data_IF_167501650343
#
_entry.id   IF_167501650343
#
_cell.length_a   1.000
_cell.length_b   1.000
_cell.length_c   1.000
_cell.angle_alpha   90.00
_cell.angle_beta   90.00
_cell.angle_gamma   90.00
#
_symmetry.space_group_name_H-M   'P 1'
#
loop_
_entity.id
_entity.type
_entity.pdbx_description
1 polymer ?
#
# COMPACT_ATOMS: atom_id res chain seq x y z
N UNK A 1 5.65 15.58 8.67
CA UNK A 1 6.10 13.95 9.33
C UNK A 1 5.28 13.53 10.61
N UNK A 2 5.51 14.49 12.14
CA UNK A 2 4.64 14.12 13.23
C UNK A 2 3.70 13.82 13.39
N UNK A 3 2.37 14.63 11.96
CA UNK A 3 1.23 14.23 11.68
C UNK A 3 1.02 12.64 11.56
N UNK A 4 1.67 12.57 10.60
CA UNK A 4 1.26 10.73 9.58
C UNK A 4 1.90 10.16 10.49
N UNK A 5 3.28 10.18 11.12
CA UNK A 5 3.29 9.26 12.28
C UNK A 5 2.58 8.99 13.57
N UNK A 6 1.58 10.18 13.86
CA UNK A 6 0.95 9.72 15.01
C UNK A 6 -0.14 9.11 14.52
N UNK A 7 -1.02 9.28 13.52
CA UNK A 7 -2.11 9.14 12.41
C UNK A 7 -1.59 7.18 12.52
N UNK A 8 -0.63 7.42 11.75
CA UNK A 8 -0.12 5.64 11.91
C UNK A 8 -0.23 4.58 12.49
N UNK A 9 -0.22 5.56 13.72
CA UNK A 9 0.73 4.79 15.26
C UNK A 9 -1.08 4.31 15.82
N UNK A 10 -1.93 5.32 15.71
CA UNK A 10 -3.26 5.14 15.98
C UNK A 10 -4.33 4.11 15.25
N UNK A 11 -3.47 3.90 13.59
CA UNK A 11 -3.84 2.99 12.64
C UNK A 11 -3.37 1.54 12.90
N UNK A 12 -2.28 1.55 13.68
CA UNK A 12 -1.57 0.31 13.88
C UNK A 12 -2.09 -0.54 15.07
N UNK A 13 -2.73 0.43 16.09
CA UNK A 13 -3.42 -0.30 16.81
C UNK A 13 -4.78 -0.89 16.71
N UNK A 14 -5.19 -0.54 16.06
CA UNK A 14 -6.31 -0.84 15.28
C UNK A 14 -6.40 -2.30 14.88
N UNK A 15 -5.31 -2.23 13.69
CA UNK A 15 -5.01 -3.29 12.69
C UNK A 15 -3.85 -4.60 13.72
N UNK A 16 -3.64 -4.35 14.23
CA UNK A 16 -3.36 -4.78 15.90
C UNK A 16 -3.96 -5.64 16.60
N UNK A 17 -5.32 -5.24 16.88
CA UNK A 17 -6.35 -5.41 17.73
C UNK A 17 -7.52 -6.34 16.92
N UNK A 18 -7.55 -5.97 15.82
CA UNK A 18 -8.28 -7.11 14.47
C UNK A 18 -7.18 -8.26 14.35
N UNK A 19 -6.09 -8.57 14.47
CA UNK A 19 -5.65 -9.10 14.10
C UNK A 19 -5.33 -10.42 15.22
N UNK A 20 -5.85 -9.29 16.67
CA UNK A 20 -5.60 -10.12 18.05
C UNK A 20 -6.74 -10.76 17.71
N UNK A 21 -7.99 -10.14 17.32
CA UNK A 21 -9.27 -10.91 17.23
C UNK A 21 -9.43 -12.19 17.47
N UNK A 22 -10.03 -13.27 18.31
CA UNK A 22 -9.91 -14.95 18.27
C UNK A 22 -10.68 -15.21 16.57
N UNK A 23 -11.71 -14.75 16.50
CA UNK A 23 -12.53 -14.82 15.60
C UNK A 23 -11.93 -14.83 14.14
N UNK A 24 -11.25 -13.95 14.15
CA UNK A 24 -9.90 -13.37 12.97
C UNK A 24 -8.61 -14.51 12.96
N UNK A 25 -7.87 -14.57 14.03
CA UNK A 25 -6.64 -15.10 14.46
C UNK A 25 -7.05 -16.79 14.12
N UNK A 26 -8.27 -17.41 14.89
CA UNK A 26 -8.38 -18.47 14.65
C UNK A 26 -8.76 -19.43 12.96
N UNK A 27 -9.19 -18.21 12.12
CA UNK A 27 -9.55 -18.26 10.75
C UNK A 27 -8.25 -18.56 10.07
N UNK A 28 -7.06 -17.44 10.72
CA UNK A 28 -6.24 -17.05 9.67
C UNK A 28 -4.83 -18.50 10.29
N UNK A 29 -5.17 -18.87 11.57
CA UNK A 29 -4.33 -20.19 12.08
C UNK A 29 -4.97 -21.08 10.84
N UNK A 30 -6.39 -21.88 10.68
CA UNK A 30 -7.03 -22.46 10.03
C UNK A 30 -6.47 -22.58 7.82
N UNK A 31 -6.32 -21.48 8.30
CA UNK A 31 -6.00 -21.28 7.01
C UNK A 31 -4.78 -21.29 6.55
N UNK A 32 -3.52 -21.20 7.21
CA UNK A 32 -2.03 -21.34 7.51
C UNK A 32 -2.13 -23.05 7.51
N UNK A 33 -2.71 -23.97 8.20
CA UNK A 33 -2.45 -25.03 8.28
C UNK A 33 -3.00 -25.86 7.09
N UNK A 34 -4.47 -25.45 6.51
CA UNK A 34 -4.61 -25.92 5.28
C UNK A 34 -3.48 -25.09 4.23
N UNK A 35 -2.95 -23.83 4.42
CA UNK A 35 -2.12 -23.73 2.72
C UNK A 35 -0.63 -24.80 3.12
N UNK A 36 -0.11 -25.06 4.10
CA UNK A 36 0.88 -26.12 4.65
C UNK A 36 0.66 -27.25 3.81
N UNK A 37 -1.00 -27.93 3.92
CA UNK A 37 -0.73 -28.82 3.44
C UNK A 37 -1.10 -29.53 1.87
N UNK A 38 -1.83 -28.15 1.87
CA UNK A 38 -2.18 -28.10 -0.02
C UNK A 38 -0.99 -27.58 -0.81
N UNK A 39 -0.65 -26.66 -0.21
CA UNK A 39 0.89 -26.33 -1.11
C UNK A 39 1.69 -27.31 -1.89
N UNK A 40 1.87 -29.05 -1.09
CA UNK A 40 2.26 -29.45 -2.29
C UNK A 40 1.56 -30.27 -3.30
N UNK A 41 0.29 -29.94 -3.25
CA UNK A 41 -0.55 -30.60 -4.46
C UNK A 41 -1.00 -29.65 -5.61
N UNK A 42 -1.34 -28.32 -5.04
CA UNK A 42 -1.71 -27.13 -5.64
C UNK A 42 -1.16 -25.97 -5.89
N UNK A 43 -0.47 -25.40 -6.66
CA UNK A 43 0.20 -23.94 -7.38
C UNK A 43 -0.25 -23.05 -6.54
N UNK A 44 -1.23 -22.52 -6.05
CA UNK A 44 -1.98 -21.62 -5.67
C UNK A 44 -2.94 -21.83 -4.23
N UNK A 45 -3.11 -20.80 -3.56
CA UNK A 45 -3.94 -20.73 -2.67
C UNK A 45 -5.75 -20.56 -3.04
N UNK A 46 -6.31 -21.60 -2.66
CA UNK A 46 -7.54 -21.39 -3.20
C UNK A 46 -8.72 -20.56 -3.40
N UNK A 47 -9.34 -19.87 -4.07
CA UNK A 47 -9.87 -19.13 -4.05
C UNK A 47 -11.24 -18.79 -3.39
N UNK A 48 -11.72 -20.43 -3.20
CA UNK A 48 -13.11 -20.58 -2.37
C UNK A 48 -12.74 -20.53 -0.96
N UNK A 49 -11.82 -20.77 -1.11
CA UNK A 49 -11.05 -20.43 0.60
C UNK A 49 -11.23 -18.91 1.09
N UNK A 50 -10.50 -18.04 0.41
CA UNK A 50 -10.50 -16.57 0.57
C UNK A 50 -12.29 -16.01 0.75
N UNK A 51 -12.84 -16.99 -0.10
CA UNK A 51 -14.48 -16.65 -0.41
C UNK A 51 -15.24 -16.61 0.71
N UNK A 52 -15.10 -18.14 1.16
CA UNK A 52 -15.46 -18.74 2.10
C UNK A 52 -15.41 -17.80 3.93
N UNK A 53 -13.94 -17.09 3.85
CA UNK A 53 -13.45 -16.37 4.55
C UNK A 53 -14.47 -15.11 4.66
N UNK A 54 -14.14 -14.47 3.77
CA UNK A 54 -14.90 -12.98 3.75
C UNK A 54 -16.91 -13.22 4.01
N UNK A 55 -17.05 -14.12 3.40
CA UNK A 55 -18.68 -14.29 3.50
C UNK A 55 -18.37 -14.84 5.06
N UNK A 56 -17.45 -15.51 5.56
CA UNK A 56 -17.90 -16.02 7.31
C UNK A 56 -17.28 -15.01 8.19
N UNK A 57 -16.62 -13.86 7.29
CA UNK A 57 -16.52 -12.87 8.41
C UNK A 57 -18.08 -12.11 8.90
N UNK A 58 -18.78 -11.59 6.99
CA UNK A 58 -19.63 -11.04 7.83
C UNK A 58 -20.93 -11.40 7.99
N UNK A 59 -20.64 -12.85 8.47
CA UNK A 59 -21.71 -13.35 9.78
C UNK A 59 -21.60 -13.21 10.79
N UNK A 60 -20.82 -12.77 11.05
CA UNK A 60 -20.15 -12.13 12.48
C UNK A 60 -20.82 -11.10 12.88
N UNK A 61 -21.59 -9.97 11.84
CA UNK A 61 -22.12 -8.67 12.23
C UNK A 61 -21.62 -7.66 11.38
N UNK A 62 -22.86 -6.60 11.38
CA UNK A 62 -22.41 -5.71 10.73
C UNK A 62 -22.26 -4.55 11.77
N UNK A 63 -22.19 -3.60 11.15
CA UNK A 63 -22.30 -1.90 11.88
C UNK A 63 -23.91 -1.50 11.83
N UNK A 64 -23.78 -0.65 12.19
CA UNK A 64 -24.74 0.68 12.09
C UNK A 64 -25.20 0.68 10.46
N UNK A 65 -23.95 1.24 9.69
CA UNK A 65 -23.52 1.87 8.48
C UNK A 65 -23.89 0.30 7.46
N UNK A 66 -24.14 -1.15 7.85
CA UNK A 66 -24.05 -1.91 7.31
C UNK A 66 -22.34 -2.46 6.37
N UNK A 67 -21.35 -1.92 7.31
CA UNK A 67 -20.10 -2.77 7.08
C UNK A 67 -20.04 -3.64 7.94
N UNK A 68 -19.74 -5.28 7.55
CA UNK A 68 -18.79 -6.20 8.01
C UNK A 68 -17.48 -5.52 8.62
N UNK A 69 -16.78 -6.58 9.53
CA UNK A 69 -15.59 -6.43 10.43
C UNK A 69 -14.53 -6.56 9.05
N UNK A 70 -14.60 -7.10 7.82
CA UNK A 70 -13.71 -6.94 6.59
C UNK A 70 -13.69 -5.94 5.91
N UNK A 71 -14.63 -5.24 5.80
CA UNK A 71 -15.12 -3.90 5.21
C UNK A 71 -14.21 -3.07 6.07
N UNK A 72 -14.42 -2.79 7.59
CA UNK A 72 -13.82 -1.83 7.98
C UNK A 72 -12.38 -1.97 8.41
N UNK A 73 -11.70 -3.38 7.55
CA UNK A 73 -10.50 -3.84 7.91
C UNK A 73 -10.10 -3.31 6.49
N UNK A 74 -10.61 -3.47 5.31
CA UNK A 74 -10.20 -2.93 4.40
C UNK A 74 -10.05 -1.12 3.90
N UNK A 75 -10.98 -0.52 5.14
CA UNK A 75 -11.13 1.13 5.21
C UNK A 75 -10.38 0.84 5.76
N UNK A 76 -9.08 0.55 6.98
CA UNK A 76 -8.40 0.68 7.71
C UNK A 76 -7.00 0.46 6.79
N UNK A 77 -6.80 -0.31 5.76
CA UNK A 77 -5.96 -0.59 4.73
C UNK A 77 -5.46 0.86 4.43
N UNK A 78 -6.89 1.00 3.35
CA UNK A 78 -7.05 2.37 2.22
C UNK A 78 -6.77 3.64 3.26
N UNK A 79 -6.90 3.40 4.80
CA UNK A 79 -6.41 4.85 5.03
C UNK A 79 -5.01 5.18 5.47
N UNK A 80 -4.66 3.66 5.70
CA UNK A 80 -3.22 3.54 5.77
C UNK A 80 -2.26 3.95 4.34
N UNK A 81 -2.90 3.41 3.42
CA UNK A 81 -2.06 3.72 1.92
C UNK A 81 -2.54 4.99 1.72
N UNK A 82 -4.14 5.49 1.95
CA UNK A 82 -3.82 6.91 1.81
C UNK A 82 -2.91 8.07 2.97
N UNK A 83 -2.74 7.90 3.85
CA UNK A 83 -1.50 8.37 4.77
C UNK A 83 0.13 8.02 4.07
N UNK A 84 0.04 7.07 3.29
CA UNK A 84 1.25 7.33 1.95
C UNK A 84 1.14 7.76 1.25
N UNK A 85 -0.05 8.02 0.45
CA UNK A 85 0.01 8.89 -0.70
C UNK A 85 0.02 10.54 -0.60
N UNK A 86 -0.47 10.70 0.78
CA UNK A 86 -0.19 11.98 0.94
C UNK A 86 0.96 12.86 1.34
N UNK A 87 2.22 11.65 2.07
CA UNK A 87 3.24 11.81 2.31
C UNK A 87 4.28 12.23 0.98
N UNK A 88 3.70 10.93 -0.03
CA UNK A 88 4.47 11.32 -1.14
C UNK A 88 3.57 12.50 -2.24
N UNK A 89 2.51 12.56 -1.80
CA UNK A 89 1.95 14.11 -2.60
C UNK A 89 3.05 15.50 -1.50
N UNK A 90 2.60 15.63 -0.11
CA UNK A 90 3.96 16.39 0.27
C UNK A 90 4.93 16.37 -0.28
N UNK A 91 5.69 15.51 -0.63
CA UNK A 91 7.02 15.55 -0.87
C UNK A 91 7.07 16.30 -2.80
N UNK A 92 6.27 15.55 -3.45
CA UNK A 92 6.44 16.01 -4.50
C UNK A 92 5.95 16.90 -4.73
N UNK A 93 4.98 18.02 -4.06
CA UNK A 93 4.45 19.31 -3.82
C UNK A 93 5.71 20.09 -3.53
N UNK A 94 6.69 19.61 -2.37
CA UNK A 94 7.89 20.25 -2.37
C UNK A 94 9.11 20.36 -2.91
N UNK A 95 9.09 19.29 -3.44
CA UNK A 95 10.06 19.04 -4.61
C UNK A 95 9.69 19.96 -6.19
N UNK A 96 8.74 20.30 -6.57
CA UNK A 96 8.07 21.17 -7.51
C UNK A 96 8.00 22.70 -7.24
N UNK A 97 8.08 22.57 -6.21
CA UNK A 97 8.30 24.42 -5.62
C UNK A 97 10.00 24.53 -5.66
N UNK A 98 10.56 23.44 -4.99
CA UNK A 98 11.70 23.66 -5.30
C UNK A 98 12.90 23.72 -6.72
N UNK A 99 12.20 22.78 -7.44
CA UNK A 99 12.30 22.80 -8.89
C UNK A 99 12.26 24.32 -9.67
N UNK A 100 10.94 24.96 -9.24
CA UNK A 100 10.27 25.97 -10.30
C UNK A 100 11.41 27.04 -9.61
N UNK A 101 11.73 27.02 -8.37
CA UNK A 101 12.98 28.10 -7.51
C UNK A 101 13.90 27.94 -8.23
N UNK A 102 14.62 26.89 -8.29
CA UNK A 102 15.21 26.09 -9.28
C UNK A 102 15.70 26.56 -10.71
N UNK A 103 14.84 27.00 -11.05
CA UNK A 103 14.62 26.84 -12.50
C UNK A 103 16.10 27.61 -13.69
N UNK A 104 16.54 29.25 -12.76
CA UNK A 104 17.74 29.74 -13.30
C UNK A 104 18.66 29.11 -12.90
N UNK A 105 19.44 28.32 -12.61
CA UNK A 105 20.08 28.26 -11.95
C UNK A 105 20.70 26.79 -12.92
N UNK A 106 21.57 26.88 -13.80
CA UNK A 106 22.29 26.52 -14.81
C UNK A 106 22.62 24.66 -14.56
N UNK A 107 23.54 24.78 -12.98
CA UNK A 107 24.38 23.22 -13.31
C UNK A 107 24.18 23.82 -11.07
N UNK A 108 23.52 23.01 -10.22
CA UNK A 108 22.85 22.19 -9.00
C UNK A 108 23.80 21.74 -7.98
N UNK A 109 24.81 20.78 -8.65
CA UNK A 109 25.82 20.00 -8.22
C UNK A 109 27.08 20.83 -8.19
N UNK A 110 27.00 22.15 -9.36
CA UNK A 110 28.51 23.20 -9.16
C UNK A 110 28.06 24.54 -9.36
N UNK A 111 27.13 25.22 -8.17
CA UNK A 111 26.85 26.61 -7.59
C UNK A 111 27.83 27.36 -7.60
N UNK A 112 28.37 28.37 -9.00
CA UNK A 112 29.46 29.28 -8.80
C UNK A 112 29.05 30.13 -7.15
N UNK A 113 29.92 30.51 -6.55
CA UNK A 113 29.83 31.42 -5.84
C UNK A 113 29.88 32.47 -6.54
N UNK A 114 28.54 33.54 -6.04
CA UNK A 114 28.23 34.94 -6.41
C UNK A 114 29.07 35.74 -5.53
N UNK A 115 29.53 36.12 -4.56
CA UNK A 115 30.04 36.63 -3.54
C UNK A 115 32.10 36.44 -3.82
N UNK A 116 32.43 35.43 -4.81
CA UNK A 116 33.74 35.37 -5.16
C UNK A 116 34.08 36.00 -6.40
N UNK A 117 32.82 35.99 -7.17
CA UNK A 117 32.62 36.80 -8.55
C UNK A 117 32.67 38.42 -8.40
N UNK A 118 32.39 38.94 -7.38
CA UNK A 118 31.50 40.21 -7.21
C UNK A 118 33.20 40.62 -6.48
N UNK A 119 33.80 40.20 -5.51
CA UNK A 119 35.37 40.19 -5.26
C UNK A 119 36.25 40.25 -6.00
N UNK A 120 36.32 39.26 -7.11
CA UNK A 120 37.08 39.60 -8.28
C UNK A 120 36.95 40.83 -9.31
N UNK A 121 35.98 41.28 -9.10
CA UNK A 121 35.24 41.91 -10.00
C UNK A 121 34.93 43.83 -9.33
N UNK A 122 35.78 43.65 -8.17
CA UNK A 122 36.00 45.34 -7.16
C UNK A 122 34.72 45.82 -7.08
N UNK A 123 33.31 45.15 -7.20
CA UNK A 123 32.36 46.01 -6.77
C UNK A 123 31.81 46.40 -5.31
N UNK A 124 31.00 47.52 -5.41
CA UNK A 124 30.78 48.29 -4.11
C UNK A 124 30.24 47.05 -3.05
N UNK A 125 30.50 47.69 -1.66
CA UNK A 125 30.23 46.55 -0.63
C UNK A 125 29.09 46.15 0.08
N UNK A 126 27.90 47.21 -0.56
CA UNK A 126 26.03 46.31 -0.95
C UNK A 126 26.20 45.78 -2.03
N UNK A 127 27.07 45.63 -2.85
CA UNK A 127 26.47 44.49 -4.46
C UNK A 127 27.35 43.27 -3.28
N UNK A 128 28.57 43.12 -2.95
CA UNK A 128 29.01 41.79 -1.91
C UNK A 128 28.18 41.53 -1.09
N UNK A 129 27.80 42.21 -0.10
CA UNK A 129 26.51 42.01 1.18
C UNK A 129 25.21 41.21 0.10
N UNK A 130 24.93 41.73 -0.66
CA UNK A 130 23.19 41.45 -1.71
C UNK A 130 23.83 40.10 -2.37
N UNK A 131 25.63 40.08 -2.87
CA UNK A 131 26.11 38.56 -3.56
C UNK A 131 25.96 37.44 -1.81
N UNK A 132 26.23 37.84 -0.80
CA UNK A 132 26.11 36.69 0.28
C UNK A 132 24.74 36.61 0.68
N UNK A 133 23.82 37.17 0.71
CA UNK A 133 22.13 37.16 0.58
C UNK A 133 21.75 36.09 -0.57
N UNK A 134 22.22 36.57 -1.69
CA UNK A 134 21.66 35.33 -2.96
C UNK A 134 22.37 34.21 -2.99
N UNK A 135 23.98 33.81 -2.23
CA UNK A 135 24.54 32.78 -2.37
C UNK A 135 23.78 31.76 -1.04
N UNK A 136 23.66 32.93 -0.13
CA UNK A 136 22.97 31.63 1.14
C UNK A 136 21.69 31.19 0.90
N UNK A 137 20.45 32.03 -0.14
CA UNK A 137 19.59 31.61 -0.67
C UNK A 137 19.80 30.15 -1.43
N UNK A 138 20.38 30.43 -2.23
CA UNK A 138 20.93 29.39 -3.11
C UNK A 138 21.43 28.16 -2.85
N UNK A 139 22.00 28.38 -1.30
CA UNK A 139 22.97 27.15 -1.54
C UNK A 139 21.55 26.51 -0.32
N UNK A 140 20.28 26.92 0.27
CA UNK A 140 19.25 26.69 1.18
C UNK A 140 18.48 25.64 -0.25
N UNK A 141 18.00 26.35 -1.32
CA UNK A 141 17.56 25.53 -2.52
C UNK A 141 18.39 24.56 -2.73
N UNK A 142 19.66 24.47 -3.10
CA UNK A 142 20.17 23.24 -3.41
C UNK A 142 20.42 22.14 -2.12
N UNK A 143 20.30 22.15 -1.54
CA UNK A 143 20.25 21.31 0.08
C UNK A 143 18.80 20.64 0.30
N UNK A 144 17.91 21.78 -0.39
CA UNK A 144 16.88 21.46 -0.23
C UNK A 144 16.48 20.34 -1.04
N UNK A 145 17.11 20.77 -2.37
CA UNK A 145 16.90 19.72 -4.13
C UNK A 145 17.24 18.70 -3.44
N UNK A 146 18.38 18.55 -3.14
CA UNK A 146 19.43 17.14 -2.94
C UNK A 146 18.81 16.28 -1.59
N UNK A 147 17.84 17.36 -0.93
CA UNK A 147 17.17 16.02 0.37
C UNK A 147 16.64 14.80 -0.02
N UNK A 148 17.31 13.92 -0.36
CA UNK A 148 16.86 12.37 -0.65
C UNK A 148 16.41 11.48 0.68
N UNK A 149 15.52 12.43 1.02
CA UNK A 149 14.83 11.72 2.24
C UNK A 149 13.65 11.36 1.66
N UNK A 150 13.84 9.31 1.64
CA UNK A 150 13.16 8.65 1.66
C UNK A 150 12.06 8.68 2.25
N UNK A 151 11.15 9.15 2.49
CA UNK A 151 10.46 9.61 3.20
C UNK A 151 9.20 7.95 3.93
N UNK A 152 9.79 7.28 2.99
CA UNK A 152 8.69 5.62 2.83
C UNK A 152 9.45 5.18 3.58
N UNK A 153 11.08 4.72 3.25
CA UNK A 153 12.34 4.66 4.08
C UNK A 153 11.62 4.09 5.55
N UNK A 154 11.73 5.55 5.99
CA UNK A 154 11.89 6.49 7.61
C UNK A 154 10.61 5.63 8.12
N UNK A 155 9.34 5.97 7.72
CA UNK A 155 8.04 5.42 8.17
C UNK A 155 8.35 3.49 8.33
N UNK A 156 8.90 2.99 7.62
CA UNK A 156 8.91 1.89 7.23
C UNK A 156 9.95 1.14 8.93
N UNK A 157 11.09 1.74 8.83
CA UNK A 157 11.99 1.82 9.63
C UNK A 157 11.76 2.05 10.79
N UNK A 158 11.32 3.24 11.27
CA UNK A 158 10.38 3.32 12.46
C UNK A 158 9.66 2.34 13.21
N UNK A 159 8.20 2.13 12.46
CA UNK A 159 7.46 1.26 12.79
C UNK A 159 7.89 -0.26 12.38
N UNK A 160 9.02 -0.94 11.86
CA UNK A 160 9.10 -2.26 11.62
C UNK A 160 9.30 -2.75 12.96
N UNK A 161 10.01 -2.36 13.48
CA UNK A 161 10.71 -3.07 14.98
C UNK A 161 9.73 -3.49 16.09
N UNK A 162 8.56 -2.13 16.35
CA UNK A 162 7.77 -2.61 16.56
C UNK A 162 6.95 -3.11 16.63
N UNK A 163 6.34 -3.32 15.25
CA UNK A 163 5.17 -4.37 15.09
C UNK A 163 5.79 -6.05 14.55
N UNK A 164 7.35 -6.54 14.50
CA UNK A 164 7.64 -7.04 14.38
C UNK A 164 8.27 -8.18 15.60
N UNK A 165 8.54 -7.24 17.18
CA UNK A 165 8.12 -7.77 18.05
C UNK A 165 7.69 -9.27 18.22
N UNK A 166 8.62 -9.47 18.63
CA UNK A 166 7.57 -11.44 19.24
C UNK A 166 7.06 -11.24 19.63
N UNK A 167 5.83 -10.40 20.75
CA UNK A 167 4.75 -9.63 21.84
C UNK A 167 3.82 -9.45 20.23
N UNK A 168 4.02 -8.99 19.36
CA UNK A 168 3.00 -9.18 18.04
C UNK A 168 2.87 -10.27 17.37
N UNK A 169 2.94 -11.30 17.51
CA UNK A 169 3.48 -13.07 16.75
C UNK A 169 1.86 -12.54 15.94
N UNK A 170 0.47 -12.23 16.63
CA UNK A 170 -0.44 -12.42 15.49
C UNK A 170 -0.32 -11.65 14.38
N UNK A 171 0.47 -10.96 14.15
CA UNK A 171 0.89 -9.96 12.73
C UNK A 171 1.48 -11.16 11.90
N UNK A 172 2.50 -11.72 12.21
CA UNK A 172 3.18 -12.96 11.60
C UNK A 172 2.17 -13.31 10.20
N UNK A 173 0.56 -13.58 10.69
CA UNK A 173 0.06 -14.40 9.69
C UNK A 173 -0.97 -13.64 8.93
N UNK A 174 -0.32 -12.32 8.89
CA UNK A 174 -1.61 -10.78 7.96
C UNK A 174 -1.11 -11.17 6.45
N UNK A 175 -0.41 -11.66 5.85
CA UNK A 175 -0.45 -12.06 4.28
C UNK A 175 -1.66 -13.20 4.07
N UNK A 176 -2.11 -14.15 4.92
CA UNK A 176 -3.25 -14.88 4.85
C UNK A 176 -4.88 -14.19 4.67
N UNK A 177 -5.04 -12.86 5.29
CA UNK A 177 -6.19 -12.22 5.44
C UNK A 177 -6.43 -11.55 3.78
N UNK A 178 -5.10 -11.32 2.96
CA UNK A 178 -5.25 -10.61 1.72
C UNK A 178 -5.98 -10.99 0.77
N UNK A 179 -5.77 -12.52 0.83
CA UNK A 179 -6.86 -13.05 -0.63
C UNK A 179 -8.30 -12.78 -0.08
N UNK A 180 -8.00 -12.84 1.19
CA UNK A 180 -10.07 -12.46 1.12
C UNK A 180 -10.48 -10.90 1.15
N UNK A 181 -9.55 -10.32 2.02
CA UNK A 181 -9.78 -8.53 1.65
C UNK A 181 -9.44 -8.12 -0.05
N UNK A 182 -9.20 -9.18 -0.89
CA UNK A 182 -8.79 -8.39 -2.22
C UNK A 182 -10.65 -9.15 -2.97
N UNK A 183 -11.02 -10.48 -2.54
CA UNK A 183 -12.24 -10.33 -2.94
C UNK A 183 -13.44 -9.44 -2.14
N UNK A 184 -13.23 -8.93 -0.65
CA UNK A 184 -14.22 -7.93 -0.61
C UNK A 184 -14.16 -6.75 -1.09
N UNK A 185 -13.05 -5.96 -1.46
CA UNK A 185 -12.23 -4.63 -2.00
C UNK A 185 -13.31 -4.96 -3.61
N UNK A 186 -12.47 -6.12 -4.26
CA UNK A 186 -13.38 -5.99 -6.01
C UNK A 186 -15.10 -6.34 -5.67
N UNK A 187 -15.71 -6.64 -4.40
CA UNK A 187 -17.07 -6.65 -4.51
C UNK A 187 -17.35 -5.35 -4.46
N UNK A 188 -16.57 -4.57 -3.36
CA UNK A 188 -17.15 -2.93 -2.93
C UNK A 188 -17.12 -2.27 -4.20
N UNK A 189 -15.39 -2.46 -4.68
CA UNK A 189 -15.64 -1.56 -6.75
C UNK A 189 -16.35 -1.70 -7.29
N UNK A 190 -17.37 -3.24 -7.65
CA UNK A 190 -18.04 -3.37 -8.38
C UNK A 190 -19.35 -2.78 -7.92
N UNK A 191 -19.70 -2.94 -6.75
CA UNK A 191 -20.90 -2.06 -6.12
C UNK A 191 -20.48 -0.58 -6.37
N UNK A 192 -19.72 0.12 -5.94
CA UNK A 192 -19.07 1.46 -5.83
C UNK A 192 -19.43 2.19 -7.49
N UNK A 193 -18.76 1.38 -8.47
CA UNK A 193 -19.15 1.50 -9.92
C UNK A 193 -20.90 1.26 -10.60
N UNK A 194 -21.42 0.26 -9.87
CA UNK A 194 -22.73 0.02 -10.05
C UNK A 194 -23.78 1.40 -9.68
N UNK A 195 -23.35 1.95 -8.60
CA UNK A 195 -23.95 2.97 -8.02
C UNK A 195 -23.48 4.43 -8.73
N UNK A 196 -22.23 4.58 -9.50
CA UNK A 196 -21.72 5.32 -10.17
C UNK A 196 -22.94 5.56 -11.29
N UNK A 197 -23.08 4.43 -12.20
CA UNK A 197 -23.95 4.42 -13.31
C UNK A 197 -25.54 4.53 -12.99
N UNK A 198 -26.12 4.77 -11.87
CA UNK A 198 -27.21 5.03 -11.81
C UNK A 198 -27.22 6.70 -10.43
N UNK A 199 -25.90 7.20 -10.83
CA UNK A 199 -26.38 8.59 -10.28
C UNK A 199 -26.30 8.56 -9.10
N UNK A 200 -26.43 7.54 -8.38
CA UNK A 200 -26.19 7.60 -6.85
C UNK A 200 -24.71 8.27 -5.75
N UNK A 201 -25.01 9.41 -5.25
CA UNK A 201 -24.56 10.50 -5.00
C UNK A 201 -23.44 9.15 -3.70
N UNK A 202 -24.36 8.70 -2.95
CA UNK A 202 -23.93 8.10 -1.70
C UNK A 202 -22.81 6.37 -2.23
N UNK A 203 -21.60 6.54 -1.76
CA UNK A 203 -20.99 5.11 -2.55
C UNK A 203 -20.39 5.08 -3.48
N UNK A 204 -20.34 5.56 -4.03
CA UNK A 204 -19.87 6.31 -5.68
C UNK A 204 -18.32 6.78 -5.42
N UNK A 205 -17.41 5.39 -5.52
CA UNK A 205 -15.98 5.87 -5.72
C UNK A 205 -15.53 5.23 -7.37
N UNK A 206 -14.39 5.81 -7.74
CA UNK A 206 -14.25 5.94 -9.07
C UNK A 206 -12.25 5.39 -9.16
N UNK A 207 -11.98 5.72 -7.95
CA UNK A 207 -10.74 4.87 -7.37
C UNK A 207 -10.22 4.87 -6.54
N UNK A 208 -10.11 3.64 -5.45
CA UNK A 208 -9.54 3.37 -4.38
C UNK A 208 -8.06 2.52 -4.60
N UNK A 209 -6.59 3.89 -4.60
CA UNK A 209 -5.71 3.54 -4.92
C UNK A 209 -4.77 3.11 -3.72
N UNK A 210 -5.43 4.04 -2.75
CA UNK A 210 -5.48 3.76 -0.97
C UNK A 210 -5.19 2.23 -0.47
N UNK A 211 -6.02 1.17 -0.77
CA UNK A 211 -5.95 0.02 -0.61
C UNK A 211 -4.74 -0.49 -0.83
N UNK A 212 -4.46 -0.50 -2.24
CA UNK A 212 -3.44 -1.30 -3.24
C UNK A 212 -2.39 -0.40 -2.37
N UNK A 213 -1.76 0.84 -1.91
CA UNK A 213 -0.65 1.59 -1.85
C UNK A 213 -0.71 0.89 0.54
N UNK A 214 -1.60 0.68 0.57
CA UNK A 214 -1.74 0.29 2.02
C UNK A 214 -1.17 -1.34 1.84
N UNK A 215 -1.98 -2.31 1.38
CA UNK A 215 -1.49 -3.56 1.32
C UNK A 215 0.19 -3.55 1.31
N UNK A 216 0.84 -2.69 0.53
CA UNK A 216 1.90 -2.97 -0.40
C UNK A 216 2.85 -2.69 1.16
N UNK A 217 2.33 -1.14 1.94
CA UNK A 217 3.09 -0.70 2.86
C UNK A 217 3.01 -1.85 4.23
N UNK A 218 1.86 -2.30 4.09
CA UNK A 218 1.50 -2.94 5.71
C UNK A 218 2.75 -4.63 5.20
N UNK A 219 2.92 -5.42 4.02
CA UNK A 219 3.50 -6.13 3.17
C UNK A 219 4.88 -5.71 3.49
N UNK A 220 5.36 -4.31 3.58
CA UNK A 220 6.58 -4.16 3.80
C UNK A 220 7.18 -4.29 4.85
N UNK A 221 5.95 -3.68 5.95
CA UNK A 221 6.36 -3.33 6.97
C UNK A 221 6.78 -4.59 8.12
N UNK A 222 5.49 -5.71 7.65
CA UNK A 222 5.49 -6.49 8.43
C UNK A 222 6.38 -7.63 7.83
N UNK A 223 7.27 -7.37 7.03
CA UNK A 223 8.49 -8.23 6.16
C UNK A 223 7.47 -9.89 5.70
N UNK A 224 6.54 -9.26 5.08
CA UNK A 224 5.50 -10.76 4.46
C UNK A 224 5.35 -10.05 2.57
N UNK A 225 6.57 -10.09 1.95
CA UNK A 225 6.06 -10.08 0.83
C UNK A 225 6.11 -11.55 0.01
N UNK A 226 7.16 -12.21 0.37
CA UNK A 226 7.70 -13.89 0.09
C UNK A 226 6.60 -14.29 0.36
N UNK A 227 6.29 -14.21 1.70
CA UNK A 227 5.56 -15.25 2.28
C UNK A 227 4.01 -15.28 1.72
N UNK A 228 3.47 -14.13 0.91
CA UNK A 228 2.49 -13.75 0.40
C UNK A 228 2.36 -14.00 -1.10
N UNK A 229 3.64 -13.51 -2.11
CA UNK A 229 3.88 -14.17 -3.37
C UNK A 229 4.01 -16.04 -2.96
N UNK A 230 4.16 -16.71 -2.18
CA UNK A 230 4.13 -17.82 -2.34
C UNK A 230 2.92 -18.39 -2.08
N UNK A 231 1.78 -17.62 -1.93
CA UNK A 231 0.56 -17.86 -2.51
C UNK A 231 0.30 -17.87 -3.51
N UNK A 232 1.07 -17.38 -4.42
CA UNK A 232 0.34 -17.51 -6.24
C UNK A 232 -1.38 -17.05 -5.87
N UNK A 233 -1.55 -16.35 -5.43
CA UNK A 233 -2.72 -15.65 -5.19
C UNK A 233 -3.64 -15.31 -6.68
N UNK A 234 -2.79 -14.40 -7.30
CA UNK A 234 -3.53 -13.75 -8.35
C UNK A 234 -3.40 -14.59 -9.72
N UNK A 235 -2.40 -15.42 -9.86
CA UNK A 235 -2.14 -16.36 -10.53
C UNK A 235 -3.71 -17.51 -10.69
N UNK A 236 -3.84 -17.47 -9.28
CA UNK A 236 -4.70 -18.65 -8.92
C UNK A 236 -6.10 -17.47 -9.21
N UNK A 237 -6.29 -16.66 -8.68
CA UNK A 237 -7.48 -15.77 -9.11
C UNK A 237 -8.11 -15.79 -10.99
N UNK A 238 -6.88 -15.49 -11.42
CA UNK A 238 -6.96 -15.46 -12.83
C UNK A 238 -7.20 -16.81 -13.55
N UNK A 239 -6.58 -18.17 -13.23
CA UNK A 239 -6.95 -19.08 -13.88
C UNK A 239 -8.03 -19.58 -13.43
N UNK A 240 -8.74 -19.24 -12.42
CA UNK A 240 -10.54 -19.51 -11.60
C UNK A 240 -11.21 -19.03 -12.85
N UNK A 241 -11.09 -17.65 -13.09
CA UNK A 241 -12.03 -16.87 -13.82
C UNK A 241 -12.12 -17.08 -15.08
N UNK A 242 -10.77 -17.54 -15.65
CA UNK A 242 -10.49 -18.42 -17.45
C UNK A 242 -11.65 -19.33 -16.79
N UNK A 243 -11.00 -20.32 -16.22
CA UNK A 243 -11.82 -21.47 -15.86
C UNK A 243 -13.57 -21.42 -15.86
N UNK A 244 -13.91 -20.82 -15.21
CA UNK A 244 -15.47 -20.42 -15.03
C UNK A 244 -16.22 -19.95 -16.52
N UNK A 245 -15.53 -18.77 -16.93
CA UNK A 245 -15.87 -18.36 -18.04
C UNK A 245 -16.11 -19.29 -19.48
N UNK A 246 -14.88 -20.09 -19.55
CA UNK A 246 -14.89 -20.88 -20.37
C UNK A 246 -15.98 -22.24 -20.11
N UNK A 247 -15.83 -22.19 -18.85
CA UNK A 247 -17.25 -23.63 -18.86
C UNK A 247 -18.78 -22.97 -19.17
N UNK A 248 -18.75 -21.77 -18.83
CA UNK A 248 -20.07 -20.77 -19.07
C UNK A 248 -20.28 -20.73 -20.64
N UNK A 249 -19.38 -20.54 -21.26
CA UNK A 249 -19.25 -20.39 -22.78
C UNK A 249 -19.64 -21.45 -23.55
N UNK A 250 -18.83 -22.47 -23.19
CA UNK A 250 -19.31 -24.14 -23.91
C UNK A 250 -20.92 -24.53 -23.12
N UNK A 251 -21.23 -24.16 -21.81
CA UNK A 251 -22.64 -24.41 -21.66
C UNK A 251 -23.53 -23.51 -22.62
N UNK A 252 -22.95 -22.21 -23.09
CA UNK A 252 -24.01 -21.75 -24.14
C UNK A 252 -23.66 -21.89 -24.97
N UNK A 253 -22.67 -22.53 -26.01
CA UNK A 253 -22.79 -22.98 -27.32
C UNK A 253 -23.05 -24.51 -27.74
N UNK A 254 -23.62 -25.12 -26.56
CA UNK A 254 -24.12 -26.54 -26.55
C UNK A 254 -25.75 -26.42 -25.78
N UNK A 255 -26.10 -25.15 -25.90
CA UNK A 255 -27.29 -25.02 -25.74
C UNK A 255 -28.25 -24.08 -26.24
N UNK A 256 -27.83 -24.28 -28.09
CA UNK A 256 -27.83 -23.25 -28.63
C UNK A 256 -29.38 -24.02 -29.10
N UNK A 257 -30.25 -23.77 -28.86
CA UNK A 257 -31.91 -24.15 -29.31
C UNK A 257 -32.64 -24.22 -28.18
N UNK A 258 -32.40 -24.18 -26.51
CA UNK A 258 -33.05 -24.42 -25.78
C UNK A 258 -33.21 -22.96 -25.03
N UNK A 259 -34.46 -22.52 -24.82
CA UNK A 259 -34.87 -21.41 -23.23
C UNK A 259 -34.54 -20.10 -23.92
N UNK A 260 -34.84 -18.75 -24.20
CA UNK A 260 -34.42 -18.06 -24.40
C UNK A 260 -34.05 -17.13 -23.05
N UNK A 261 -34.50 -17.64 -21.83
CA UNK A 261 -34.68 -17.33 -20.70
C UNK A 261 -33.15 -17.92 -20.03
N UNK A 262 -32.41 -19.17 -20.63
CA UNK A 262 -31.34 -19.43 -20.45
C UNK A 262 -29.98 -19.25 -20.97
N UNK A 263 -30.55 -18.53 -22.23
CA UNK A 263 -29.36 -17.96 -22.65
C UNK A 263 -28.81 -16.85 -22.17
N UNK A 264 -30.14 -16.05 -21.63
CA UNK A 264 -29.89 -14.63 -21.24
C UNK A 264 -29.48 -14.62 -19.77
N UNK A 265 -29.63 -15.77 -19.34
CA UNK A 265 -28.79 -16.15 -17.44
C UNK A 265 -27.30 -16.36 -17.59
N UNK A 266 -26.91 -17.42 -18.92
CA UNK A 266 -25.93 -17.46 -18.90
C UNK A 266 -24.46 -15.93 -19.72
N UNK A 267 -25.32 -15.36 -20.21
CA UNK A 267 -25.25 -14.13 -20.82
C UNK A 267 -25.00 -12.90 -19.91
N UNK A 268 -25.65 -13.15 -18.72
CA UNK A 268 -25.44 -12.17 -17.56
C UNK A 268 -24.68 -12.60 -16.97
N UNK A 269 -24.07 -13.83 -16.79
CA UNK A 269 -23.32 -14.61 -15.68
C UNK A 269 -21.88 -14.78 -16.34
N UNK A 270 -21.61 -14.61 -17.76
CA UNK A 270 -20.36 -14.09 -18.70
C UNK A 270 -19.78 -13.29 -18.33
N UNK A 271 -20.78 -12.21 -18.08
CA UNK A 271 -20.49 -10.65 -17.80
C UNK A 271 -20.22 -10.13 -16.96
N UNK A 272 -20.94 -10.77 -15.64
CA UNK A 272 -20.33 -10.50 -14.28
C UNK A 272 -18.97 -10.81 -14.33
N UNK A 273 -18.90 -12.41 -14.34
CA UNK A 273 -17.39 -12.93 -14.55
C UNK A 273 -16.53 -12.46 -15.23
N UNK A 274 -16.46 -11.83 -16.40
CA UNK A 274 -15.90 -10.70 -16.86
C UNK A 274 -15.71 -9.61 -16.02
N UNK A 275 -16.16 -9.05 -15.46
CA UNK A 275 -16.29 -7.57 -14.70
C UNK A 275 -15.30 -8.16 -13.53
N UNK A 276 -15.58 -8.86 -12.83
CA UNK A 276 -14.87 -9.55 -11.28
C UNK A 276 -13.27 -9.88 -12.03
N UNK A 277 -12.92 -10.77 -12.90
CA UNK A 277 -11.88 -10.81 -13.46
C UNK A 277 -10.97 -9.29 -13.99
N UNK A 278 -11.83 -8.55 -14.95
CA UNK A 278 -11.30 -7.45 -14.64
C UNK A 278 -11.00 -6.70 -13.32
N UNK A 279 -11.85 -5.78 -12.73
CA UNK A 279 -11.20 -5.40 -11.31
C UNK A 279 -10.52 -6.29 -10.55
N UNK A 280 -9.92 -7.63 -10.56
CA UNK A 280 -8.99 -8.16 -9.79
C UNK A 280 -7.91 -8.13 -10.85
N UNK A 281 -7.53 -7.99 -11.96
CA UNK A 281 -6.59 -7.63 -12.68
C UNK A 281 -6.38 -6.16 -12.71
N UNK A 282 -7.23 -5.46 -12.60
CA UNK A 282 -7.00 -3.51 -12.06
C UNK A 282 -6.43 -3.84 -10.66
N UNK A 283 -6.69 -4.34 -9.48
CA UNK A 283 -5.70 -4.60 -8.27
C UNK A 283 -4.68 -5.07 -8.60
N UNK A 284 -4.44 -5.89 -9.18
CA UNK A 284 -3.33 -6.75 -9.38
C UNK A 284 -1.95 -5.59 -9.57
N UNK A 285 -2.70 -4.92 -11.00
CA UNK A 285 -1.84 -4.15 -11.29
C UNK A 285 -1.18 -2.90 -10.15
N UNK A 286 -2.90 -2.38 -9.81
CA UNK A 286 -2.55 -1.34 -8.56
C UNK A 286 -1.32 -1.79 -7.49
N UNK A 287 -1.52 -2.98 -7.18
CA UNK A 287 -0.87 -3.46 -5.84
C UNK A 287 0.43 -3.76 -6.12
N UNK A 288 1.10 -3.93 -7.29
CA UNK A 288 2.63 -4.49 -8.38
C UNK A 288 3.17 -3.17 -8.37
N UNK A 289 2.23 -2.36 -8.41
CA UNK A 289 2.67 -0.85 -8.94
C UNK A 289 3.13 0.11 -7.47
N UNK A 290 2.21 -0.50 -6.77
CA UNK A 290 2.63 -0.23 -5.38
C UNK A 290 3.51 -0.50 -4.20
N UNK A 291 4.18 -2.27 -4.27
CA UNK A 291 5.29 -2.56 -3.85
C UNK A 291 6.44 -1.91 -4.48
N UNK A 292 6.51 -1.24 -5.80
CA UNK A 292 7.34 -0.84 -6.44
C UNK A 292 8.29 0.58 -5.53
N UNK A 293 7.46 0.94 -4.59
CA UNK A 293 7.68 2.42 -3.82
C UNK A 293 8.42 1.82 -2.73
N UNK A 294 8.48 0.07 -2.34
CA UNK A 294 9.18 -0.28 -1.18
C UNK A 294 9.89 -1.24 -2.16
N UNK A 295 10.67 -1.65 -3.10
CA UNK A 295 11.60 -2.28 -3.34
C UNK A 295 12.80 -1.63 -3.75
N UNK A 296 13.97 -1.65 -2.91
CA UNK A 296 14.81 -1.31 -2.92
C UNK A 296 16.27 -1.73 -1.39
N UNK A 297 17.30 -1.90 -1.61
CA UNK A 297 17.90 -2.34 -0.87
C UNK A 297 18.35 -0.65 -0.17
N UNK A 298 17.58 -0.09 0.77
CA UNK A 298 17.52 1.41 1.36
C UNK A 298 19.15 1.48 2.09
N UNK A 299 19.83 2.47 1.79
CA UNK A 299 21.63 2.63 2.15
C UNK A 299 21.26 2.34 3.95
N UNK A 300 21.60 1.66 4.19
CA UNK A 300 21.59 1.68 6.20
C UNK A 300 22.31 2.93 6.99
N UNK A 301 21.25 3.21 7.11
CA UNK A 301 21.63 4.87 7.60
C UNK A 301 22.66 4.34 9.52
N UNK A 302 24.00 4.30 9.42
CA UNK A 302 24.21 4.22 10.66
C UNK A 302 23.61 4.69 11.57
N UNK A 303 23.26 4.39 12.86
CA UNK A 303 22.76 4.36 14.24
C UNK A 303 23.67 5.28 15.24
N UNK A 304 23.61 6.22 14.82
CA UNK A 304 25.04 6.40 16.02
C UNK A 304 24.35 6.78 17.80
N UNK A 305 24.08 6.00 17.77
CA UNK A 305 23.94 5.88 19.41
C UNK A 305 25.46 5.69 20.26
N UNK A 306 26.24 6.27 20.07
CA UNK A 306 27.02 6.13 21.02
C UNK A 306 27.07 7.08 22.05
N UNK A 307 26.09 6.32 23.16
CA UNK A 307 25.98 6.81 24.52
C UNK A 307 27.15 6.12 25.84
N UNK A 308 28.32 6.82 25.49
CA UNK A 308 29.91 6.88 26.47
C UNK A 308 28.89 7.13 28.02
N UNK A 309 28.48 5.87 28.61
CA UNK A 309 28.29 6.13 30.05
C UNK A 309 29.59 5.05 30.22
N UNK A 310 30.57 5.67 30.24
CA UNK A 310 31.95 5.49 31.37
C UNK A 310 31.56 5.19 32.66
N UNK A 311 31.18 5.09 33.88
CA UNK A 311 30.94 4.65 34.82
C UNK A 311 32.84 4.50 35.24
N UNK A 312 32.67 5.76 36.78
CA UNK A 312 33.41 5.76 37.71
C UNK A 312 34.11 4.12 37.78
N UNK A 313 35.34 3.40 38.63
CA UNK A 313 35.48 2.61 39.11
C UNK A 313 37.01 3.06 39.86
N UNK A 314 36.85 2.91 40.91
CA UNK A 314 38.01 3.47 42.27
C UNK A 314 39.05 2.29 41.98
N UNK A 315 40.16 2.56 42.75
CA UNK A 315 41.20 1.80 43.49
C UNK A 315 42.19 0.93 42.38
N UNK A 316 43.34 0.66 42.53
CA UNK A 316 44.26 1.16 43.85
C UNK A 316 45.92 2.17 43.27
#
# INVERSE_FOLDING_TARGET
VNFTYQFLRRKFHVFSQFLYDEHIKSRLLKDLQHWRQVKISQEYFPYERAQKFNRGIRKLGLTGDGLSYLDQFRGLITHIGNAMGYVRLVRSGGLHCSSNAARFIPDLQDVVSLVQLCEDAHVSAETIRAAENLDAVINSLTRNFHQDTDYFKLLVDVFAPALRDNKNSHLKNFYLIIPAMTVNFVEHSLAAKDNMSKKNRTGAAFTDDGFAMGLAYMLKVLNQNSSFDSLHWWSGVRRRFIKEREKVEQQRQSGSGVDDKLQQTLALTLSRLQHYQQEFELLYLSVSSARVFFRGDWPVVPNNNNNNNTSTTHSQ
#
